data_IF_223825527647
#
_entry.id   IF_223825527647
#
_cell.length_a   1.000
_cell.length_b   1.000
_cell.length_c   1.000
_cell.angle_alpha   90.00
_cell.angle_beta   90.00
_cell.angle_gamma   90.00
#
_symmetry.space_group_name_H-M   'P 1'
#
loop_
_entity.id
_entity.type
_entity.pdbx_description
1 polymer ?
#
# COMPACT_ATOMS: atom_id res chain seq x y z
N UNK A 1 -15.27 -0.33 8.52
CA UNK A 1 -15.70 -0.88 7.10
C UNK A 1 -14.84 -1.21 6.85
N UNK A 2 -14.79 -2.86 6.06
CA UNK A 2 -13.63 -3.47 5.52
C UNK A 2 -13.79 -3.10 3.79
N UNK A 3 -12.86 -2.42 2.85
CA UNK A 3 -12.75 -2.57 1.51
C UNK A 3 -11.74 -3.34 0.96
N UNK A 4 -12.19 -4.01 -0.20
CA UNK A 4 -11.39 -5.07 -0.98
C UNK A 4 -11.02 -4.39 -2.30
N UNK A 5 -10.01 -4.44 -2.59
CA UNK A 5 -9.71 -3.52 -4.15
C UNK A 5 -8.54 -4.74 -4.72
N UNK A 6 -8.74 -6.10 -4.74
CA UNK A 6 -7.85 -7.07 -5.17
C UNK A 6 -7.61 -7.22 -6.75
N UNK A 7 -6.74 -7.60 -7.15
CA UNK A 7 -6.72 -7.68 -8.91
C UNK A 7 -7.30 -6.63 -9.22
N UNK A 8 -7.30 -5.74 -9.16
CA UNK A 8 -7.41 -4.20 -10.39
C UNK A 8 -6.69 -3.55 -10.90
N UNK A 9 -5.35 -3.87 -11.12
CA UNK A 9 -4.53 -3.18 -11.63
C UNK A 9 -4.08 -2.04 -11.59
N UNK A 10 -4.20 -1.58 -9.82
CA UNK A 10 -3.78 -0.53 -9.46
C UNK A 10 -2.44 -0.35 -9.34
N UNK A 11 -1.61 1.04 -9.70
CA UNK A 11 -1.13 1.29 -9.63
C UNK A 11 -0.62 2.67 -8.89
N UNK A 12 -1.31 3.48 -8.67
CA UNK A 12 -1.27 4.53 -7.66
C UNK A 12 -2.35 4.48 -6.51
N UNK A 13 -2.68 5.07 -5.55
CA UNK A 13 -3.59 5.84 -4.45
C UNK A 13 -4.11 7.00 -5.40
N UNK A 14 -5.73 6.75 -5.27
CA UNK A 14 -6.55 7.67 -5.63
C UNK A 14 -6.72 8.59 -4.71
N UNK A 15 -7.61 9.30 -4.41
CA UNK A 15 -8.38 10.12 -3.45
C UNK A 15 -9.35 9.67 -2.63
N UNK A 16 -9.07 8.36 -1.75
CA UNK A 16 -9.61 7.33 -0.96
C UNK A 16 -10.41 8.15 0.36
N UNK A 17 -10.02 9.20 0.67
CA UNK A 17 -10.43 9.97 1.84
C UNK A 17 -11.85 10.29 1.35
N UNK A 18 -12.37 10.52 -0.07
CA UNK A 18 -13.58 11.20 0.01
C UNK A 18 -14.30 10.16 -1.01
N UNK A 19 -14.25 8.33 -1.29
CA UNK A 19 -14.55 7.67 -1.11
C UNK A 19 -15.67 6.89 -0.15
N UNK A 20 -14.05 6.57 1.01
CA UNK A 20 -14.67 5.51 1.97
C UNK A 20 -13.82 6.01 3.39
N UNK A 21 -14.58 7.23 3.90
CA UNK A 21 -13.23 7.99 4.90
C UNK A 21 -13.55 7.05 5.91
N UNK A 22 -14.22 6.38 6.70
CA UNK A 22 -14.30 5.81 8.08
C UNK A 22 -13.88 3.93 7.37
N UNK A 23 -12.79 3.51 6.99
CA UNK A 23 -12.34 2.48 6.38
C UNK A 23 -11.49 1.74 7.61
N UNK A 24 -11.55 0.93 8.26
CA UNK A 24 -10.52 0.12 9.47
C UNK A 24 -9.73 -0.66 8.61
N UNK A 25 -10.27 -1.88 7.58
CA UNK A 25 -9.49 -2.68 6.72
C UNK A 25 -9.38 -2.25 5.45
N UNK A 26 -8.23 -2.46 4.84
CA UNK A 26 -8.20 -2.11 3.30
C UNK A 26 -7.12 -3.61 2.90
N UNK A 27 -7.86 -4.07 1.67
CA UNK A 27 -6.86 -5.02 1.08
C UNK A 27 -6.64 -4.50 -0.24
N UNK A 28 -5.64 -4.32 -0.76
CA UNK A 28 -4.88 -3.86 -2.18
C UNK A 28 -4.16 -4.98 -2.81
N UNK A 29 -4.26 -6.52 -2.21
CA UNK A 29 -3.16 -7.02 -2.46
C UNK A 29 -3.63 -7.95 -3.99
N UNK A 30 -2.58 -8.22 -4.60
CA UNK A 30 -2.80 -8.38 -5.71
C UNK A 30 -2.40 -6.95 -6.97
N UNK A 31 -1.90 -6.44 -6.51
CA UNK A 31 -2.55 -4.74 -7.33
C UNK A 31 -0.69 -4.70 -8.15
N UNK A 32 -0.54 -3.62 -8.53
CA UNK A 32 0.78 -3.33 -9.45
C UNK A 32 0.99 -2.35 -8.36
N UNK A 33 1.31 -2.06 -7.09
CA UNK A 33 2.04 -1.09 -6.32
C UNK A 33 3.36 -1.81 -6.16
N UNK A 34 4.59 -0.77 -6.50
CA UNK A 34 5.73 -0.77 -6.57
C UNK A 34 6.43 -0.11 -5.62
N UNK A 35 5.85 1.05 -4.91
CA UNK A 35 6.62 2.13 -4.16
C UNK A 35 6.09 2.33 -2.69
N UNK A 36 6.48 2.41 -1.58
CA UNK A 36 6.13 2.12 -0.36
C UNK A 36 5.68 3.54 0.25
N UNK A 37 5.90 4.25 -0.76
CA UNK A 37 5.64 5.70 -0.87
C UNK A 37 4.27 6.24 -0.82
N UNK A 38 3.59 5.39 -2.26
CA UNK A 38 2.09 5.68 -2.95
C UNK A 38 1.10 4.69 -1.31
N UNK A 39 1.92 3.65 -0.77
CA UNK A 39 1.34 2.59 0.20
C UNK A 39 1.00 3.75 1.74
N UNK A 40 1.84 3.95 1.92
CA UNK A 40 2.02 5.54 3.32
C UNK A 40 0.99 6.64 2.53
N UNK A 41 0.77 6.94 1.90
CA UNK A 41 0.11 8.17 1.25
C UNK A 41 -1.59 7.85 1.39
N UNK A 42 -1.85 6.75 0.91
CA UNK A 42 -2.82 6.18 0.66
C UNK A 42 -3.14 5.82 2.09
N UNK A 43 -2.48 5.22 3.42
CA UNK A 43 -2.86 5.14 4.26
C UNK A 43 -2.91 6.54 5.34
N UNK A 44 -1.77 7.55 5.06
CA UNK A 44 -2.35 8.93 5.28
C UNK A 44 -3.84 9.54 5.56
N UNK A 45 -4.23 8.91 4.26
CA UNK A 45 -5.83 9.59 3.73
C UNK A 45 -6.88 8.95 4.43
N UNK A 46 -6.89 7.65 5.70
CA UNK A 46 -7.47 7.24 6.51
C UNK A 46 -7.22 6.75 7.66
N UNK A 47 -7.78 7.46 8.52
CA UNK A 47 -6.96 7.73 9.80
C UNK A 47 -8.03 6.86 10.95
N UNK A 48 -9.07 6.11 10.28
CA UNK A 48 -9.30 5.12 11.57
C UNK A 48 -8.57 3.46 10.09
N UNK A 49 -7.79 4.05 9.88
CA UNK A 49 -7.27 2.49 9.09
C UNK A 49 -6.65 1.60 10.40
N UNK A 50 -7.01 0.50 10.57
CA UNK A 50 -6.46 -0.48 11.62
C UNK A 50 -5.21 -1.82 10.86
N UNK A 51 -5.98 -1.95 9.73
CA UNK A 51 -5.26 -3.17 8.67
C UNK A 51 -5.19 -3.15 7.60
N UNK A 52 -3.92 -3.39 6.91
CA UNK A 52 -3.21 -2.99 5.45
C UNK A 52 -3.23 -4.23 5.03
N UNK A 53 -3.69 -4.89 3.89
CA UNK A 53 -2.99 -5.54 3.25
C UNK A 53 -2.52 -5.40 1.87
N UNK A 54 -1.23 -5.36 2.02
CA UNK A 54 -0.11 -5.20 0.17
C UNK A 54 0.07 -6.62 -0.21
N UNK A 55 -0.10 -7.52 0.03
CA UNK A 55 0.69 -8.67 -0.56
C UNK A 55 0.09 -8.92 -2.08
N UNK A 56 1.48 -9.81 -2.39
CA UNK A 56 0.99 -9.86 -3.87
C UNK A 56 1.42 -8.93 -4.94
N UNK A 57 1.88 -7.42 -4.20
CA UNK A 57 1.95 -6.17 -5.03
C UNK A 57 4.13 -6.79 -5.47
N UNK A 58 4.13 -5.46 -6.32
CA UNK A 58 5.73 -5.89 -6.73
C UNK A 58 6.35 -4.62 -6.04
N UNK A 59 6.65 -4.67 -4.64
CA UNK A 59 7.20 -3.32 -3.61
C UNK A 59 8.40 -3.71 -4.06
N UNK A 60 9.27 -2.49 -4.49
CA UNK A 60 10.46 -2.08 -4.24
C UNK A 60 11.02 -2.07 -2.89
N UNK A 61 12.01 -3.02 -2.55
CA UNK A 61 12.39 -2.62 -1.70
C UNK A 61 13.73 -1.58 -1.66
N UNK A 62 13.46 0.14 -0.59
CA UNK A 62 14.88 0.87 -1.05
C UNK A 62 15.57 0.48 -0.41
N UNK A 63 16.58 -0.38 -0.38
CA UNK A 63 17.53 -0.87 0.63
C UNK A 63 19.03 -0.19 0.04
N UNK A 64 19.58 1.09 1.05
CA UNK A 64 20.50 1.42 0.57
C UNK A 64 21.85 0.31 0.07
N UNK A 65 22.11 0.35 -0.82
CA UNK A 65 23.31 -0.24 -1.35
C UNK A 65 24.67 -0.24 -0.46
N UNK A 66 24.53 0.25 0.34
CA UNK A 66 25.53 0.41 1.25
C UNK A 66 25.25 -0.57 2.21
N UNK A 67 23.85 -1.09 2.89
CA UNK A 67 23.75 -1.77 3.53
C UNK A 67 23.09 -3.56 2.83
N UNK A 68 23.69 -3.89 1.82
CA UNK A 68 23.69 -4.96 0.57
C UNK A 68 24.90 -5.93 1.10
N UNK A 69 26.32 -4.51 0.64
CA UNK A 69 27.57 -5.08 0.79
C UNK A 69 27.79 -5.25 2.48
N UNK A 70 27.01 -5.37 3.07
CA UNK A 70 27.35 -5.65 4.45
C UNK A 70 26.89 -6.65 4.62
N UNK A 71 26.00 -7.52 4.09
CA UNK A 71 25.21 -8.73 3.95
C UNK A 71 26.32 -10.09 2.80
N UNK A 72 27.19 -9.55 2.34
CA UNK A 72 28.45 -10.77 1.60
C UNK A 72 29.48 -11.01 2.72
#
# INVERSE_FOLDING_TARGET
LEVCVHDQNVAKAGDVALLCPNVRSLDVSQNLFSNWREIIQLSAQLPDLRELDVSKNRMAIDIPEETLTQLS
#
